data_IF_633177751147
#
_entry.id   IF_633177751147
#
_cell.length_a   1.000
_cell.length_b   1.000
_cell.length_c   1.000
_cell.angle_alpha   90.00
_cell.angle_beta   90.00
_cell.angle_gamma   90.00
#
_symmetry.space_group_name_H-M   'P 1'
#
loop_
_entity.id
_entity.type
_entity.pdbx_description
1 polymer ?
#
# COMPACT_ATOMS: atom_id res chain seq x y z
N UNK A 1 -26.43 20.81 -0.08
CA UNK A 1 -25.35 20.62 -0.99
C UNK A 1 -24.80 21.61 -1.42
N UNK A 2 -23.59 22.38 -0.80
CA UNK A 2 -22.45 22.96 -1.57
C UNK A 2 -21.86 23.01 -2.58
N UNK A 3 -22.23 23.56 -4.02
CA UNK A 3 -21.61 23.05 -5.08
C UNK A 3 -20.15 23.86 -4.89
N UNK A 4 -18.95 23.20 -4.93
CA UNK A 4 -17.77 24.23 -5.10
C UNK A 4 -16.98 24.52 -6.18
N UNK A 5 -17.72 25.50 -6.54
CA UNK A 5 -17.22 26.34 -7.76
C UNK A 5 -16.04 26.60 -7.36
N UNK A 6 -15.21 25.98 -7.97
CA UNK A 6 -13.74 26.33 -8.27
C UNK A 6 -13.64 27.78 -9.31
N UNK A 7 -12.60 28.47 -8.84
CA UNK A 7 -12.35 30.05 -9.26
C UNK A 7 -11.96 29.51 -10.30
N UNK A 8 -11.44 30.83 -11.42
CA UNK A 8 -11.00 30.77 -12.56
C UNK A 8 -10.09 30.43 -12.75
N UNK A 9 -8.74 30.70 -12.06
CA UNK A 9 -7.42 30.77 -11.93
C UNK A 9 -7.12 29.47 -11.11
N UNK A 10 -7.77 28.41 -10.48
CA UNK A 10 -7.61 27.46 -10.35
C UNK A 10 -7.97 26.45 -11.20
N UNK A 11 -9.24 26.84 -12.36
CA UNK A 11 -9.25 25.86 -13.45
C UNK A 11 -8.10 26.13 -14.77
N UNK A 12 -7.24 26.85 -14.61
CA UNK A 12 -6.23 27.89 -15.29
C UNK A 12 -5.15 26.63 -14.61
N UNK A 13 -4.57 27.13 -13.52
CA UNK A 13 -3.44 26.07 -13.08
C UNK A 13 -3.79 24.12 -13.00
N UNK A 14 -5.50 23.96 -13.11
CA UNK A 14 -5.20 22.57 -13.50
C UNK A 14 -4.72 21.81 -14.51
N UNK A 15 -5.19 23.20 -15.49
CA UNK A 15 -4.86 23.22 -17.20
C UNK A 15 -3.59 23.08 -17.43
N UNK A 16 -2.99 23.44 -16.81
CA UNK A 16 -1.37 24.13 -17.02
C UNK A 16 -0.36 22.38 -16.21
N UNK A 17 -1.01 22.60 -15.23
CA UNK A 17 -0.24 21.25 -14.46
C UNK A 17 -0.89 19.77 -15.98
N UNK A 18 -2.12 19.86 -15.87
CA UNK A 18 -2.81 19.07 -16.99
C UNK A 18 -1.84 18.52 -18.22
N UNK A 19 -1.45 20.20 -18.70
CA UNK A 19 -1.31 20.22 -19.67
C UNK A 19 0.63 19.17 -19.82
N UNK A 20 1.34 19.78 -18.63
CA UNK A 20 2.70 19.54 -18.42
C UNK A 20 2.90 17.69 -17.92
N UNK A 21 2.13 17.71 -17.54
CA UNK A 21 1.91 15.98 -16.94
C UNK A 21 1.48 15.22 -18.64
N UNK A 22 1.14 15.74 -19.20
CA UNK A 22 0.59 15.19 -20.81
C UNK A 22 2.31 15.02 -21.53
N UNK A 23 2.79 16.40 -21.37
CA UNK A 23 3.94 16.42 -22.25
C UNK A 23 4.84 15.30 -21.03
N UNK A 24 5.23 14.77 -19.97
CA UNK A 24 5.87 14.27 -19.46
C UNK A 24 5.84 12.99 -19.89
N UNK A 25 4.00 12.68 -20.06
CA UNK A 25 4.18 10.98 -19.99
C UNK A 25 4.01 10.81 -21.79
N UNK A 26 4.40 11.73 -22.48
CA UNK A 26 4.87 11.61 -24.34
C UNK A 26 6.29 11.55 -23.83
N UNK A 27 7.13 11.89 -22.92
CA UNK A 27 8.52 12.16 -23.30
C UNK A 27 9.19 11.06 -22.23
N UNK A 28 8.06 10.12 -21.78
CA UNK A 28 8.49 8.41 -20.64
C UNK A 28 8.73 8.95 -19.87
N UNK A 29 8.82 10.53 -19.15
CA UNK A 29 9.65 10.64 -17.72
C UNK A 29 8.86 10.33 -16.86
N UNK A 30 7.69 9.76 -17.06
CA UNK A 30 6.67 8.93 -15.92
C UNK A 30 7.27 7.81 -15.49
N UNK A 31 7.41 7.56 -14.05
CA UNK A 31 7.82 5.82 -13.75
C UNK A 31 6.58 5.42 -13.74
N UNK A 32 6.06 4.66 -14.07
CA UNK A 32 5.11 3.10 -13.87
C UNK A 32 5.05 3.14 -12.21
N UNK A 33 4.06 3.57 -11.31
CA UNK A 33 3.47 2.15 -10.18
C UNK A 33 4.02 0.87 -10.66
N UNK A 34 4.94 0.84 -9.25
CA UNK A 34 4.97 -0.62 -8.93
C UNK A 34 4.08 -1.54 -9.49
N UNK A 35 3.75 -2.33 -10.29
CA UNK A 35 2.88 -3.44 -10.69
C UNK A 35 1.99 -2.64 -11.54
N UNK A 36 2.11 -1.50 -12.02
CA UNK A 36 0.90 -1.01 -12.71
C UNK A 36 1.49 -1.04 -14.35
N UNK A 37 2.70 -2.31 -14.34
CA UNK A 37 3.13 -2.06 -16.17
C UNK A 37 2.20 -3.44 -16.38
N UNK A 38 0.75 -3.24 -16.47
CA UNK A 38 -0.13 -4.30 -17.23
C UNK A 38 0.12 -4.69 -19.01
N UNK A 39 0.71 -3.32 -19.06
CA UNK A 39 1.12 -3.16 -20.65
C UNK A 39 2.16 -4.10 -21.38
N UNK A 40 1.97 -4.97 -21.72
CA UNK A 40 2.90 -5.82 -22.77
C UNK A 40 4.01 -4.82 -23.48
N UNK A 41 5.55 -4.65 -23.22
CA UNK A 41 6.23 -3.86 -24.04
C UNK A 41 5.69 -4.30 -25.60
N UNK A 42 6.15 -3.20 -26.56
CA UNK A 42 5.70 -3.00 -27.25
C UNK A 42 6.30 -4.42 -28.48
N UNK A 43 6.93 -4.87 -28.00
CA UNK A 43 7.79 -6.05 -28.77
C UNK A 43 7.21 -7.85 -28.16
N UNK A 44 5.81 -7.51 -26.90
CA UNK A 44 5.57 -8.51 -26.68
C UNK A 44 4.95 -9.39 -27.21
N UNK A 45 4.77 -10.77 -26.81
CA UNK A 45 3.98 -11.48 -28.63
C UNK A 45 2.59 -11.55 -27.65
N UNK A 46 1.60 -11.69 -29.06
CA UNK A 46 0.48 -11.37 -29.05
C UNK A 46 -0.19 -12.40 -28.13
N UNK A 47 -1.05 -11.78 -27.22
CA UNK A 47 -1.77 -12.41 -25.84
C UNK A 47 -2.45 -13.28 -26.68
N UNK A 48 -2.66 -14.82 -26.02
CA UNK A 48 -3.66 -16.35 -26.87
C UNK A 48 -4.66 -16.14 -25.94
N UNK A 49 -5.60 -16.86 -26.68
CA UNK A 49 -7.12 -16.62 -25.80
C UNK A 49 -6.70 -17.35 -24.53
N UNK A 50 -5.84 -18.20 -24.28
CA UNK A 50 -5.55 -18.72 -22.79
C UNK A 50 -5.53 -17.42 -21.76
N UNK A 51 -4.64 -16.46 -22.57
CA UNK A 51 -3.74 -15.30 -21.71
C UNK A 51 -5.67 -14.26 -21.51
N UNK A 52 -6.32 -14.44 -22.25
CA UNK A 52 -7.69 -13.43 -22.62
C UNK A 52 -8.03 -14.29 -21.01
N UNK A 53 -8.73 -15.43 -21.18
CA UNK A 53 -9.57 -16.30 -20.13
C UNK A 53 -8.81 -16.00 -18.85
N UNK A 54 -7.25 -16.07 -18.98
CA UNK A 54 -7.16 -15.85 -17.49
C UNK A 54 -7.03 -14.18 -16.59
N UNK A 55 -7.10 -13.44 -17.74
CA UNK A 55 -7.68 -12.20 -17.17
C UNK A 55 -9.24 -12.17 -16.72
N UNK A 56 -10.09 -12.87 -17.11
CA UNK A 56 -11.77 -13.00 -16.34
C UNK A 56 -12.05 -13.87 -15.38
N UNK A 57 -10.94 -14.98 -15.38
CA UNK A 57 -10.67 -15.90 -14.00
C UNK A 57 -10.10 -15.01 -13.08
N UNK A 58 -9.67 -14.18 -12.93
CA UNK A 58 -8.64 -13.21 -12.45
C UNK A 58 -7.31 -13.24 -12.49
N UNK A 59 -6.37 -12.60 -13.14
CA UNK A 59 -4.98 -12.63 -13.55
C UNK A 59 -4.62 -13.05 -12.11
N UNK A 60 -3.52 -14.15 -12.57
CA UNK A 60 -2.27 -14.10 -11.57
C UNK A 60 -1.68 -12.80 -11.96
N UNK A 61 -1.97 -11.90 -10.79
CA UNK A 61 -1.36 -10.10 -10.95
C UNK A 61 -0.02 -11.13 -10.57
N UNK A 62 0.96 -10.40 -11.73
CA UNK A 62 2.75 -10.00 -11.30
C UNK A 62 2.90 -9.31 -9.95
N UNK A 63 1.81 -8.37 -9.27
CA UNK A 63 1.96 -7.73 -8.58
C UNK A 63 2.68 -8.52 -7.48
N UNK A 64 4.27 -7.69 -7.11
CA UNK A 64 4.60 -8.31 -6.09
C UNK A 64 3.86 -8.24 -5.10
N UNK A 65 3.66 -9.72 -4.54
CA UNK A 65 2.79 -10.16 -3.13
C UNK A 65 3.29 -9.28 -2.25
N UNK A 66 2.39 -8.10 -2.16
CA UNK A 66 1.96 -7.75 -0.92
C UNK A 66 2.28 -8.15 0.31
N UNK A 67 3.25 -8.02 0.86
CA UNK A 67 3.30 -8.94 2.20
C UNK A 67 1.72 -9.03 2.82
N UNK A 68 0.90 -9.93 2.74
CA UNK A 68 -0.78 -9.65 3.59
C UNK A 68 -0.63 -9.67 5.07
N UNK A 69 -0.54 -7.96 4.77
CA UNK A 69 -0.80 -7.64 6.35
C UNK A 69 -1.77 -8.23 7.49
N UNK A 70 -1.30 -9.24 7.84
CA UNK A 70 -2.27 -10.04 8.80
C UNK A 70 -2.75 -9.34 9.74
N UNK A 71 -3.92 -8.53 9.95
CA UNK A 71 -3.94 -7.76 11.26
C UNK A 71 -5.03 -8.35 12.60
N UNK A 72 -4.45 -8.76 13.68
CA UNK A 72 -5.13 -9.01 14.87
C UNK A 72 -6.09 -8.31 15.67
N UNK A 73 -6.81 -8.97 15.83
CA UNK A 73 -8.09 -7.70 16.94
C UNK A 73 -7.68 -9.01 18.42
N UNK A 74 -7.23 -8.04 19.61
CA UNK A 74 -7.16 -8.81 20.57
C UNK A 74 -8.14 -8.23 21.64
N UNK A 75 -8.26 -9.14 22.53
CA UNK A 75 -9.26 -7.92 23.56
C UNK A 75 -8.05 -8.40 25.37
N UNK A 76 -8.01 -6.97 25.49
CA UNK A 76 -7.47 -7.06 26.62
C UNK A 76 -8.03 -6.07 27.96
N UNK A 77 -7.28 -6.33 28.96
CA UNK A 77 -7.78 -5.88 30.20
C UNK A 77 -7.44 -4.47 30.43
N UNK A 78 -8.47 -3.28 31.01
CA UNK A 78 -8.70 -2.05 31.00
C UNK A 78 -7.40 -1.62 31.63
N UNK A 79 -6.54 -2.00 32.28
CA UNK A 79 -5.04 -1.90 32.79
C UNK A 79 -4.43 -2.20 32.08
N UNK A 80 -4.16 -3.21 31.08
CA UNK A 80 -3.33 -3.07 30.42
C UNK A 80 -3.12 -2.56 29.12
N UNK A 81 -4.31 -1.98 28.92
CA UNK A 81 -4.59 -1.35 27.63
C UNK A 81 -4.17 0.62 28.14
N UNK A 82 -4.51 0.78 29.36
CA UNK A 82 -3.82 2.29 29.92
C UNK A 82 -1.93 1.85 29.94
N UNK A 83 -1.72 0.77 30.23
CA UNK A 83 -0.22 0.82 30.02
C UNK A 83 0.15 0.78 28.56
N UNK A 84 -0.41 0.41 27.84
CA UNK A 84 0.19 0.04 26.80
C UNK A 84 0.18 1.55 26.07
N UNK A 85 -1.33 2.43 26.31
CA UNK A 85 -1.35 4.00 25.85
C UNK A 85 -0.46 4.56 26.44
N UNK A 86 0.05 4.59 27.59
CA UNK A 86 1.38 5.35 28.23
C UNK A 86 2.16 5.26 27.57
N UNK A 87 3.13 4.02 27.75
CA UNK A 87 4.45 3.39 27.09
C UNK A 87 4.32 3.88 25.46
N UNK A 88 2.75 4.06 24.66
CA UNK A 88 3.28 4.83 23.43
C UNK A 88 3.28 5.95 23.29
N UNK A 89 3.15 6.69 24.07
CA UNK A 89 3.14 8.01 24.61
C UNK A 89 4.83 8.38 25.05
N UNK A 90 4.92 7.70 25.57
CA UNK A 90 6.54 7.76 26.25
C UNK A 90 7.76 7.85 25.32
N UNK A 91 7.26 6.94 24.14
CA UNK A 91 8.58 6.16 23.38
C UNK A 91 7.62 6.75 22.07
N UNK A 92 6.89 7.63 22.15
CA UNK A 92 6.44 8.73 20.91
C UNK A 92 6.05 7.52 19.27
N UNK A 93 5.46 6.53 19.87
CA UNK A 93 5.20 5.58 18.52
C UNK A 93 4.10 5.49 18.70
N UNK A 94 3.05 4.58 17.45
CA UNK A 94 1.60 4.77 17.87
C UNK A 94 1.69 3.00 18.64
N UNK A 95 0.46 2.99 19.39
CA UNK A 95 0.50 1.73 20.27
C UNK A 95 0.23 0.25 19.43
N UNK A 96 0.04 0.19 17.87
CA UNK A 96 0.15 -0.55 17.44
C UNK A 96 1.56 -1.18 16.87
N UNK A 97 2.26 -0.10 16.59
CA UNK A 97 4.12 -0.43 16.92
C UNK A 97 4.34 -0.77 18.19
N UNK A 98 3.85 -0.34 19.37
CA UNK A 98 4.54 -0.75 20.84
C UNK A 98 4.56 -1.84 20.65
N UNK A 99 2.51 -2.84 20.40
CA UNK A 99 2.13 -3.98 20.55
C UNK A 99 2.98 -4.81 19.65
N UNK A 100 3.21 -4.58 18.53
CA UNK A 100 4.34 -5.46 17.36
C UNK A 100 5.74 -5.47 18.33
N UNK A 101 6.30 -4.82 18.70
CA UNK A 101 7.53 -4.37 19.29
C UNK A 101 7.30 -5.33 20.38
N UNK A 102 6.55 -5.53 21.34
CA UNK A 102 6.66 -6.50 22.40
C UNK A 102 6.12 -7.89 22.20
N UNK A 103 5.39 -7.70 21.44
CA UNK A 103 5.23 -9.59 20.54
C UNK A 103 6.64 -9.98 19.95
N UNK A 104 6.94 -8.97 19.45
CA UNK A 104 8.78 -10.21 18.67
C UNK A 104 9.50 -10.27 19.50
N UNK A 105 9.56 -9.23 20.33
CA UNK A 105 10.43 -9.47 22.30
C UNK A 105 10.04 -10.77 23.00
N UNK A 106 8.97 -10.44 22.90
CA UNK A 106 8.23 -11.94 23.87
C UNK A 106 8.32 -13.23 22.97
N UNK A 107 8.66 -12.92 21.68
CA UNK A 107 8.06 -14.58 20.88
C UNK A 107 9.82 -14.91 20.48
N UNK A 108 10.32 -13.96 20.77
CA UNK A 108 12.30 -13.90 20.39
C UNK A 108 13.00 -13.86 21.41
N UNK A 109 12.47 -14.42 22.85
CA UNK A 109 13.26 -14.68 23.81
C UNK A 109 12.15 -16.41 24.18
N UNK A 110 10.92 -16.17 24.06
CA UNK A 110 10.20 -17.55 24.22
C UNK A 110 10.10 -18.76 23.50
N UNK A 111 10.26 -18.32 21.96
CA UNK A 111 9.89 -19.19 21.13
C UNK A 111 11.15 -18.84 19.85
N UNK A 112 12.20 -19.60 20.35
CA UNK A 112 13.32 -18.81 19.64
C UNK A 112 13.28 -20.18 18.35
N UNK A 113 12.49 -21.44 18.93
CA UNK A 113 13.04 -22.24 17.84
C UNK A 113 11.80 -22.38 16.74
N UNK A 114 10.70 -21.42 16.72
CA UNK A 114 9.34 -21.34 16.24
C UNK A 114 10.29 -20.32 14.92
N UNK A 115 10.97 -19.58 15.18
CA UNK A 115 11.98 -18.38 14.42
C UNK A 115 12.30 -19.06 13.02
N UNK A 116 12.48 -20.83 13.12
CA UNK A 116 13.69 -21.23 11.93
C UNK A 116 12.60 -21.97 10.80
N UNK A 117 11.46 -21.90 11.11
CA UNK A 117 10.45 -22.67 10.06
C UNK A 117 10.08 -21.46 8.90
#
# INVERSE_FOLDING_TARGET
MSDITRTQTERDEIRDWSDALADQAEAGMLTPIPGSSVYAEEDAPAMTDNDLLAIFAGRPRQELRQTTKKTWRIRTTEQLDAWAAAGAREEHINMSALIRKAVAEYLGNHHKTAQSA
#
